data_IF_758399389092
#
_entry.id   IF_758399389092
#
_cell.length_a   1.000
_cell.length_b   1.000
_cell.length_c   1.000
_cell.angle_alpha   90.00
_cell.angle_beta   90.00
_cell.angle_gamma   90.00
#
_symmetry.space_group_name_H-M   'P 1'
#
loop_
_entity.id
_entity.type
_entity.pdbx_description
1 polymer ?
#
# COMPACT_ATOMS: atom_id res chain seq x y z
N UNK A 1 1.82 -20.95 5.23
CA UNK A 1 2.50 -20.50 3.88
C UNK A 1 1.89 -18.99 3.71
N UNK A 2 3.26 -18.39 2.77
CA UNK A 2 2.12 -17.06 1.76
C UNK A 2 0.84 -17.68 1.39
N UNK A 3 1.03 -18.80 0.47
CA UNK A 3 -0.41 -18.60 -0.06
C UNK A 3 -1.44 -18.87 0.80
N UNK A 4 -1.39 -19.49 2.25
CA UNK A 4 -2.50 -19.54 3.19
C UNK A 4 -2.60 -18.33 3.58
N UNK A 5 -1.60 -17.38 3.75
CA UNK A 5 -2.10 -15.93 4.24
C UNK A 5 -2.71 -14.70 3.44
N UNK A 6 -2.86 -15.08 1.99
CA UNK A 6 -3.56 -14.28 0.56
C UNK A 6 -4.83 -14.69 1.10
N UNK A 7 -4.97 -16.72 1.41
CA UNK A 7 -6.31 -16.90 0.80
C UNK A 7 -7.14 -17.15 2.40
N UNK A 8 -6.30 -16.42 3.43
CA UNK A 8 -7.16 -16.88 4.41
C UNK A 8 -8.34 -15.69 4.26
N UNK A 9 -8.06 -14.30 3.83
CA UNK A 9 -9.32 -13.44 3.45
C UNK A 9 -10.63 -13.82 2.62
N UNK A 10 -10.27 -14.39 1.67
CA UNK A 10 -11.38 -15.23 0.76
C UNK A 10 -11.65 -16.54 1.21
N UNK A 11 -11.10 -17.42 2.13
CA UNK A 11 -11.61 -17.86 2.78
C UNK A 11 -12.98 -17.22 3.66
N UNK A 12 -12.38 -16.84 4.41
CA UNK A 12 -13.34 -15.73 5.33
C UNK A 12 -14.81 -15.32 4.82
N UNK A 13 -14.39 -14.98 3.61
CA UNK A 13 -14.92 -13.80 2.94
C UNK A 13 -16.28 -14.75 2.12
N UNK A 14 -16.00 -16.00 2.24
CA UNK A 14 -16.59 -17.45 1.45
C UNK A 14 -16.63 -17.74 0.55
N UNK A 15 -15.33 -17.33 -0.63
CA UNK A 15 -15.54 -17.71 -1.74
C UNK A 15 -15.31 -19.17 -2.04
N UNK A 16 -15.50 -19.71 -3.36
CA UNK A 16 -15.65 -20.83 -4.05
C UNK A 16 -13.90 -21.50 -3.53
N UNK A 17 -13.95 -22.93 -2.82
CA UNK A 17 -12.61 -23.12 -3.45
C UNK A 17 -11.48 -23.45 -4.67
N UNK A 18 -12.59 -23.78 -5.95
CA UNK A 18 -11.89 -23.69 -6.91
C UNK A 18 -11.33 -21.87 -7.36
N UNK A 19 -12.28 -21.14 -6.79
CA UNK A 19 -11.71 -19.69 -7.37
C UNK A 19 -10.20 -19.15 -6.04
N UNK A 20 -10.29 -20.08 -5.13
CA UNK A 20 -9.01 -19.31 -4.18
C UNK A 20 -7.74 -19.59 -4.67
N UNK A 21 -7.45 -20.52 -5.43
CA UNK A 21 -6.06 -20.35 -5.86
C UNK A 21 -5.66 -19.88 -6.78
N UNK A 22 -6.61 -19.99 -8.18
CA UNK A 22 -6.28 -18.87 -9.39
C UNK A 22 -6.17 -17.61 -8.53
N UNK A 23 -7.01 -16.34 -7.48
CA UNK A 23 -7.01 -15.26 -7.20
C UNK A 23 -5.91 -14.93 -6.44
N UNK A 24 -5.20 -15.73 -5.40
CA UNK A 24 -4.30 -16.16 -4.87
C UNK A 24 -3.18 -15.79 -5.85
N UNK A 25 -3.01 -16.74 -6.70
CA UNK A 25 -1.63 -16.76 -7.48
C UNK A 25 -1.51 -15.42 -8.54
N UNK A 26 -3.00 -15.04 -8.90
CA UNK A 26 -2.91 -13.33 -9.31
C UNK A 26 -2.73 -12.51 -8.65
N UNK A 27 -3.03 -12.32 -7.02
CA UNK A 27 -2.75 -11.72 -6.08
C UNK A 27 -0.88 -11.43 -5.69
N UNK A 28 -0.08 -12.70 -5.91
CA UNK A 28 1.02 -12.98 -5.94
C UNK A 28 1.96 -12.29 -7.22
N UNK A 29 0.91 -12.73 -8.08
CA UNK A 29 1.72 -12.30 -9.49
C UNK A 29 2.25 -10.80 -9.23
N UNK A 30 0.70 -9.88 -8.74
CA UNK A 30 0.61 -8.32 -9.03
C UNK A 30 1.86 -8.14 -8.12
N UNK A 31 2.01 -8.65 -7.09
CA UNK A 31 3.18 -7.96 -5.74
C UNK A 31 4.50 -8.73 -6.04
N UNK A 32 4.52 -9.36 -6.97
CA UNK A 32 6.19 -10.24 -7.35
C UNK A 32 6.62 -11.27 -6.50
N UNK A 33 5.48 -11.95 -6.20
CA UNK A 33 5.90 -13.38 -5.00
C UNK A 33 5.16 -14.98 -5.81
N UNK A 34 4.92 -14.92 -6.50
CA UNK A 34 4.63 -16.37 -6.87
C UNK A 34 5.54 -17.30 -6.79
N UNK A 35 6.89 -17.21 -7.07
CA UNK A 35 8.04 -17.89 -6.59
C UNK A 35 8.09 -18.42 -4.77
N UNK A 36 7.06 -17.55 -4.11
CA UNK A 36 7.44 -17.75 -2.51
C UNK A 36 6.07 -17.91 -1.83
N UNK A 37 5.15 -18.49 -2.80
CA UNK A 37 3.92 -19.30 -2.46
C UNK A 37 4.06 -20.16 -1.54
N UNK A 38 4.81 -21.03 -1.91
CA UNK A 38 5.13 -22.29 -0.76
C UNK A 38 6.00 -21.44 0.14
N UNK A 39 6.29 -20.64 0.40
CA UNK A 39 7.41 -19.74 1.27
C UNK A 39 6.17 -19.82 3.22
N UNK A 40 7.48 -19.93 4.18
CA UNK A 40 6.52 -19.19 5.34
C UNK A 40 7.32 -17.88 5.62
N UNK A 41 6.54 -17.03 5.96
CA UNK A 41 6.90 -15.63 6.25
C UNK A 41 8.27 -15.35 7.07
N UNK A 42 8.64 -16.40 8.04
CA UNK A 42 9.37 -16.68 8.29
C UNK A 42 11.00 -16.84 7.70
N UNK A 43 10.17 -16.89 6.18
CA UNK A 43 11.99 -17.07 5.14
C UNK A 43 11.76 -15.63 4.77
N UNK A 44 10.68 -14.85 4.79
CA UNK A 44 10.99 -13.65 3.64
C UNK A 44 11.55 -12.35 4.15
N UNK A 45 11.49 -11.37 3.57
CA UNK A 45 12.57 -10.01 3.94
C UNK A 45 11.32 -9.22 4.66
N UNK A 46 12.10 -8.12 4.98
CA UNK A 46 10.84 -6.98 5.52
C UNK A 46 9.89 -6.71 4.40
N UNK A 47 10.67 -6.00 2.89
CA UNK A 47 9.95 -6.02 1.94
C UNK A 47 9.28 -6.91 1.53
N UNK A 48 9.30 -8.11 1.15
CA UNK A 48 8.65 -9.15 0.90
C UNK A 48 7.02 -9.53 1.96
N UNK A 49 7.32 -9.25 3.20
CA UNK A 49 6.45 -9.82 4.04
C UNK A 49 5.66 -8.42 3.86
N UNK A 50 5.96 -7.22 3.29
CA UNK A 50 5.19 -6.15 3.09
C UNK A 50 4.20 -6.64 1.98
N UNK A 51 4.74 -7.30 0.80
CA UNK A 51 4.09 -7.29 -0.31
C UNK A 51 3.21 -8.73 -0.10
N UNK A 52 3.16 -9.72 0.86
CA UNK A 52 2.12 -10.31 1.31
C UNK A 52 0.80 -9.88 1.71
N UNK A 53 1.46 -8.78 2.95
CA UNK A 53 0.25 -8.05 3.89
C UNK A 53 -0.98 -7.30 2.62
N UNK A 54 -0.01 -6.98 1.57
CA UNK A 54 -0.48 -6.17 0.00
C UNK A 54 -1.71 -7.01 -0.33
N UNK A 55 -1.02 -8.56 -0.82
CA UNK A 55 -1.43 -9.33 -1.51
C UNK A 55 -2.48 -10.06 -0.96
N UNK A 56 -2.19 -10.21 0.55
CA UNK A 56 -3.84 -10.35 1.72
C UNK A 56 -4.60 -9.67 1.37
N UNK A 57 -4.77 -7.76 1.47
CA UNK A 57 -5.47 -6.83 1.35
C UNK A 57 -6.32 -6.37 0.18
N UNK A 58 -5.68 -6.75 -1.38
CA UNK A 58 -6.12 -6.99 -2.52
C UNK A 58 -7.07 -7.98 -2.94
N UNK A 59 -6.63 -9.28 -2.22
CA UNK A 59 -6.94 -10.65 -2.88
C UNK A 59 -8.86 -10.61 -2.48
N UNK A 60 -9.26 -10.03 -1.70
CA UNK A 60 -11.10 -9.62 -1.92
C UNK A 60 -11.60 -8.79 -2.60
N UNK A 61 -10.82 -8.06 -3.59
CA UNK A 61 -10.95 -7.10 -4.41
C UNK A 61 -11.91 -5.64 -4.11
N UNK A 62 -11.16 -4.93 -2.58
CA UNK A 62 -11.89 -4.02 -2.20
C UNK A 62 -11.55 -2.45 -3.51
N UNK A 63 -12.57 -1.55 -2.32
CA UNK A 63 -12.48 -0.47 -3.43
C UNK A 63 -11.77 0.10 -2.91
N UNK A 64 -11.04 -0.04 -1.85
CA UNK A 64 -9.91 0.98 -0.96
C UNK A 64 -8.91 0.23 0.00
N UNK A 65 -7.86 0.25 -0.61
CA UNK A 65 -6.69 -0.22 0.34
C UNK A 65 -6.30 0.80 1.34
N UNK A 66 -6.34 0.52 2.81
CA UNK A 66 -5.46 1.47 3.53
C UNK A 66 -4.45 0.98 4.00
N UNK A 67 -2.95 1.78 3.72
CA UNK A 67 -1.85 1.39 4.41
C UNK A 67 -1.31 2.32 5.26
N UNK A 68 -0.65 1.83 6.59
CA UNK A 68 -0.79 2.79 7.49
C UNK A 68 0.89 2.70 7.56
N UNK A 69 1.56 3.59 7.76
CA UNK A 69 3.42 3.60 7.57
C UNK A 69 3.86 2.31 6.92
N UNK A 70 3.65 2.18 5.12
CA UNK A 70 4.14 1.19 5.11
C UNK A 70 5.50 0.65 4.66
N UNK A 71 6.09 2.08 4.87
CA UNK A 71 7.42 1.96 4.24
C UNK A 71 8.59 2.24 5.52
N UNK A 72 8.07 2.65 6.83
CA UNK A 72 8.92 2.67 7.78
C UNK A 72 9.92 2.31 8.53
N UNK A 73 10.00 0.62 7.93
CA UNK A 73 10.58 -0.20 8.62
C UNK A 73 11.46 -0.49 7.43
N UNK A 74 12.12 0.06 5.79
CA UNK A 74 12.36 -0.53 4.99
C UNK A 74 12.92 0.23 4.31
N UNK A 75 14.64 -0.53 3.87
CA UNK A 75 15.77 0.84 3.18
C UNK A 75 14.87 0.99 2.11
N UNK A 76 15.80 2.17 1.66
CA UNK A 76 15.16 2.91 0.40
C UNK A 76 15.33 2.93 -0.59
N UNK A 77 16.04 1.05 -1.12
CA UNK A 77 15.72 0.23 -2.45
C UNK A 77 14.32 -0.30 -2.54
N UNK A 78 14.01 -1.14 -1.07
CA UNK A 78 12.91 -1.81 -1.15
C UNK A 78 11.91 -0.52 -1.32
N UNK A 79 11.80 0.49 -0.28
CA UNK A 79 10.27 1.33 -0.72
C UNK A 79 10.57 1.82 -1.72
N UNK A 80 11.40 1.85 -2.88
CA UNK A 80 10.69 2.19 -4.14
C UNK A 80 9.96 1.49 -5.03
N UNK A 81 10.69 0.02 -4.48
CA UNK A 81 10.07 -0.91 -5.30
C UNK A 81 8.45 -1.39 -4.39
N UNK A 82 8.74 -0.80 -3.45
CA UNK A 82 6.98 -1.19 -2.96
C UNK A 82 5.96 0.17 -3.12
N UNK A 83 6.54 1.27 -2.87
CA UNK A 83 5.72 2.26 -3.84
C UNK A 83 5.47 2.06 -5.53
N UNK A 84 6.06 1.42 -6.61
CA UNK A 84 6.02 0.70 -7.65
C UNK A 84 4.90 0.02 -7.61
N UNK A 85 5.06 -1.07 -6.94
CA UNK A 85 4.17 -2.05 -6.62
C UNK A 85 2.69 -1.38 -6.41
N UNK A 86 2.43 -0.39 -5.45
CA UNK A 86 1.42 0.16 -4.97
C UNK A 86 0.98 1.22 -5.79
N UNK A 87 1.72 1.78 -7.01
CA UNK A 87 0.83 2.45 -7.95
C UNK A 87 0.34 1.47 -9.00
N UNK A 88 1.18 0.62 -9.76
CA UNK A 88 0.58 -0.63 -10.68
C UNK A 88 -0.74 -1.24 -10.27
N UNK A 89 -0.90 -1.44 -8.76
CA UNK A 89 -2.27 -1.77 -7.92
C UNK A 89 -3.28 -0.56 -8.13
N UNK A 90 -2.84 0.53 -8.02
CA UNK A 90 -4.03 1.46 -8.49
C UNK A 90 -4.38 1.18 -9.32
N UNK A 91 -3.33 1.57 -10.23
CA UNK A 91 -3.54 1.60 -12.38
C UNK A 91 -3.94 0.14 -12.53
N UNK A 92 -3.92 -0.81 -12.01
CA UNK A 92 -4.83 -1.99 -13.14
C UNK A 92 -5.94 -2.56 -12.27
N UNK A 93 -5.71 -2.41 -11.09
CA UNK A 93 -7.39 -2.77 -10.04
C UNK A 93 -7.78 -1.54 -10.07
N UNK A 94 -7.54 -0.57 -10.11
CA UNK A 94 -8.72 0.55 -10.26
C UNK A 94 -8.95 1.24 -8.30
N UNK A 95 -8.05 0.73 -7.69
CA UNK A 95 -8.42 0.55 -6.23
C UNK A 95 -7.95 1.88 -5.62
N UNK A 96 -8.60 2.51 -4.86
CA UNK A 96 -8.24 3.31 -3.93
C UNK A 96 -7.16 3.18 -2.87
N UNK A 97 -5.94 4.03 -3.16
CA UNK A 97 -5.26 3.51 -1.96
C UNK A 97 -5.07 4.99 -0.93
N UNK A 98 -5.27 5.04 0.27
CA UNK A 98 -5.18 5.77 1.36
C UNK A 98 -3.87 5.32 1.99
N UNK A 99 -2.86 6.05 1.92
CA UNK A 99 -1.56 6.00 2.89
C UNK A 99 -1.16 7.27 4.11
N UNK A 100 -1.23 6.49 5.31
CA UNK A 100 -0.98 7.10 6.34
C UNK A 100 0.49 6.95 6.20
N UNK A 101 1.56 8.29 6.44
CA UNK A 101 2.91 8.51 6.64
C UNK A 101 3.56 10.01 7.05
N UNK A 102 4.24 9.81 7.50
CA UNK A 102 5.16 11.32 7.91
C UNK A 102 5.70 11.51 6.56
N UNK A 103 6.39 10.37 6.09
CA UNK A 103 7.79 10.56 4.85
C UNK A 103 6.80 11.70 3.79
N UNK A 104 7.66 12.64 3.53
CA UNK A 104 6.80 13.76 2.76
C UNK A 104 7.31 13.11 1.78
N UNK A 105 8.80 12.10 0.99
CA UNK A 105 9.17 11.67 -0.10
C UNK A 105 8.22 10.68 -0.80
N UNK A 106 7.28 10.04 0.15
CA UNK A 106 6.27 8.90 -0.19
C UNK A 106 4.86 9.62 -1.07
N UNK A 107 4.60 11.02 0.18
CA UNK A 107 3.62 12.04 -0.65
C UNK A 107 3.59 12.48 -1.89
N UNK A 108 4.88 12.92 -2.08
CA UNK A 108 5.00 13.78 -3.51
C UNK A 108 5.57 12.64 -4.54
N UNK A 109 5.66 11.70 -4.52
CA UNK A 109 6.22 10.63 -5.20
C UNK A 109 4.81 9.38 -5.81
N UNK A 110 3.71 9.29 -4.68
CA UNK A 110 2.51 8.61 -5.01
C UNK A 110 1.38 9.14 -4.69
N UNK A 111 0.83 10.29 -4.20
CA UNK A 111 -0.35 10.50 -4.00
C UNK A 111 -0.52 11.60 -4.95
N UNK A 112 -1.66 11.67 -5.21
CA UNK A 112 -2.36 12.58 -6.14
C UNK A 112 -2.74 14.18 -5.47
N UNK A 113 -3.22 13.89 -3.91
CA UNK A 113 -3.72 14.58 -2.51
C UNK A 113 -3.50 14.27 -1.36
N UNK A 114 -3.12 15.10 -0.46
CA UNK A 114 -2.78 14.84 0.54
C UNK A 114 -3.72 15.31 1.80
N UNK A 115 -3.88 14.83 2.63
CA UNK A 115 -4.98 15.28 3.98
C UNK A 115 -3.97 15.64 5.14
N UNK A 116 -3.64 16.81 5.60
CA UNK A 116 -3.23 16.92 6.29
C UNK A 116 -3.63 17.05 7.59
N UNK A 117 -3.65 16.16 8.83
CA UNK A 117 -4.08 15.78 10.05
C UNK A 117 -3.30 16.62 11.75
N UNK A 118 -3.96 17.23 12.25
CA UNK A 118 -3.17 18.16 13.16
C UNK A 118 -4.02 17.65 14.75
N UNK A 119 -3.77 17.30 15.81
CA UNK A 119 -4.27 16.95 17.08
C UNK A 119 -5.52 16.23 16.60
N UNK A 120 -5.91 15.39 16.15
CA UNK A 120 -7.01 15.16 15.69
C UNK A 120 -8.38 15.63 14.75
N UNK A 121 -7.77 16.54 14.09
CA UNK A 121 -8.75 17.59 13.49
C UNK A 121 -8.33 17.55 11.73
N UNK A 122 -9.27 17.04 10.95
CA UNK A 122 -8.61 17.45 9.27
C UNK A 122 -8.59 18.70 9.42
N UNK A 123 -7.04 19.33 8.59
CA UNK A 123 -6.97 20.58 8.75
C UNK A 123 -7.26 21.29 7.21
N UNK A 124 -6.85 20.41 6.05
CA UNK A 124 -6.51 20.83 5.25
C UNK A 124 -6.55 19.25 4.32
N UNK A 125 -6.94 19.46 2.69
CA UNK A 125 -6.95 18.29 1.56
C UNK A 125 -6.49 19.15 0.56
N UNK A 126 -5.45 18.93 0.06
CA UNK A 126 -4.75 19.77 -0.83
C UNK A 126 -4.00 18.79 -1.88
N UNK A 127 -4.18 19.35 -3.30
CA UNK A 127 -3.66 18.62 -4.41
C UNK A 127 -1.94 18.39 -4.35
N UNK A 128 -1.88 17.67 -5.38
CA UNK A 128 -0.10 17.33 -5.30
C UNK A 128 -0.18 17.48 -6.87
N UNK A 129 1.04 18.61 -7.42
CA UNK A 129 0.87 18.58 -8.89
C UNK A 129 2.56 18.72 -9.09
N UNK A 130 3.22 18.07 -9.90
CA UNK A 130 4.82 17.69 -10.05
C UNK A 130 5.49 17.44 -8.82
N UNK A 131 5.10 16.58 -7.94
CA UNK A 131 5.64 16.62 -6.73
C UNK A 131 5.26 17.58 -5.46
N UNK A 132 4.49 18.33 -5.76
CA UNK A 132 4.66 19.72 -5.24
C UNK A 132 3.08 19.63 -4.34
N UNK A 133 2.75 19.42 -3.00
CA UNK A 133 1.70 19.87 -1.88
C UNK A 133 1.39 21.11 -2.46
N UNK A 134 -0.04 21.53 -3.05
CA UNK A 134 -0.74 22.80 -2.97
C UNK A 134 -1.13 23.04 -1.67
N UNK A 135 -0.45 23.38 -0.18
CA UNK A 135 -1.28 23.74 0.92
C UNK A 135 -1.21 24.89 0.86
N UNK A 136 -2.61 25.46 1.43
CA UNK A 136 -2.77 27.00 1.49
C UNK A 136 -2.90 27.60 2.91
N UNK A 137 -2.76 26.68 3.87
CA UNK A 137 -3.04 27.08 5.08
C UNK A 137 -1.40 26.77 6.03
N UNK A 138 -1.39 27.96 6.84
CA UNK A 138 -0.28 28.36 7.74
C UNK A 138 0.38 26.77 8.51
N UNK A 139 -0.29 26.61 9.02
CA UNK A 139 0.44 25.16 9.42
C UNK A 139 0.95 24.41 8.22
N UNK A 140 -0.17 23.87 7.25
CA UNK A 140 -0.34 23.10 6.02
C UNK A 140 0.86 23.39 5.37
N UNK A 141 1.43 24.68 5.32
CA UNK A 141 3.09 25.38 4.42
C UNK A 141 3.89 25.20 5.49
N UNK A 142 4.09 24.94 7.05
CA UNK A 142 5.18 24.27 7.79
C UNK A 142 5.65 23.17 7.29
N UNK A 143 4.36 22.25 7.62
CA UNK A 143 4.07 21.12 7.44
C UNK A 143 5.12 20.37 5.77
N UNK A 144 4.97 21.05 4.94
CA UNK A 144 5.30 20.82 3.94
C UNK A 144 6.75 21.21 3.08
N UNK A 145 7.48 22.06 4.40
CA UNK A 145 8.72 22.88 4.13
C UNK A 145 9.77 22.22 4.88
N UNK A 146 9.37 21.26 6.04
CA UNK A 146 10.22 20.78 7.10
C UNK A 146 11.40 20.07 6.60
N UNK A 147 11.36 19.56 4.54
CA UNK A 147 12.47 18.25 4.68
C UNK A 147 13.66 19.47 4.24
#
# INVERSE_FOLDING_TARGET
TVFDNVAFNLTVAGYPSADIHKRVMDCLEIVDLIDRAGHYPAQLSGGQKQRVGIARAIAPSPKVLLADEPTSALDPATTRSLLTCLRDINEQLGVTIVIVTHEMSVIRRLCDRAALLHQGQLLEVADIRDGLIQATTTIGKGLVHED
#
